data_IF_769484812645
#
_entry.id   IF_769484812645
#
_cell.length_a   1.000
_cell.length_b   1.000
_cell.length_c   1.000
_cell.angle_alpha   90.00
_cell.angle_beta   90.00
_cell.angle_gamma   90.00
#
_symmetry.space_group_name_H-M   'P 1'
#
loop_
_entity.id
_entity.type
_entity.pdbx_description
1 polymer ?
#
# COMPACT_ATOMS: atom_id res chain seq x y z
N UNK A 1 3.18 -14.26 0.82
CA UNK A 1 1.92 -13.27 0.34
C UNK A 1 1.70 -12.58 1.85
N UNK A 2 2.12 -11.05 1.40
CA UNK A 2 1.95 -10.33 2.51
C UNK A 2 0.73 -8.92 1.73
N UNK A 3 0.21 -8.26 2.69
CA UNK A 3 -0.93 -6.70 2.11
C UNK A 3 0.36 -5.80 2.68
N UNK A 4 0.65 -4.24 1.57
CA UNK A 4 1.24 -3.65 1.34
C UNK A 4 0.26 -2.13 1.50
N UNK A 5 0.08 -1.55 2.15
CA UNK A 5 -0.76 -0.35 1.86
C UNK A 5 0.25 0.69 2.02
N UNK A 6 -0.25 1.55 1.05
CA UNK A 6 0.33 3.23 0.69
C UNK A 6 -1.01 3.78 1.57
N UNK A 7 -0.37 4.49 2.31
CA UNK A 7 -1.44 5.06 3.41
C UNK A 7 -0.88 6.70 2.95
N UNK A 8 0.01 6.99 2.22
CA UNK A 8 -0.07 8.26 1.66
C UNK A 8 -1.27 8.82 0.96
N UNK A 9 -1.77 7.52 0.07
CA UNK A 9 -2.90 7.56 -1.08
C UNK A 9 -4.06 6.93 -0.49
N UNK A 10 -3.95 6.30 0.49
CA UNK A 10 -4.97 5.62 0.76
C UNK A 10 -6.05 6.19 2.64
N UNK A 11 -7.71 6.39 2.47
CA UNK A 11 -8.51 6.52 3.16
C UNK A 11 -8.32 5.95 4.41
N UNK A 12 -8.47 6.74 5.78
CA UNK A 12 -7.90 5.60 6.73
C UNK A 12 -9.02 4.40 7.25
N UNK A 13 -10.14 4.30 6.91
CA UNK A 13 -10.85 3.36 6.38
C UNK A 13 -11.28 2.23 6.15
N UNK A 14 -10.05 2.29 5.04
CA UNK A 14 -9.36 1.37 4.09
C UNK A 14 -8.20 0.87 4.93
N UNK A 15 -7.43 1.62 5.33
CA UNK A 15 -6.03 0.80 6.01
C UNK A 15 -6.42 0.36 7.33
N UNK A 16 -7.69 0.73 7.95
CA UNK A 16 -8.25 -0.06 9.15
C UNK A 16 -9.10 -1.52 8.49
N UNK A 17 -10.00 -1.61 7.40
CA UNK A 17 -10.10 -2.52 7.19
C UNK A 17 -9.04 -3.64 6.83
N UNK A 18 -8.24 -3.07 6.01
CA UNK A 18 -6.40 -3.84 5.57
C UNK A 18 -5.92 -4.72 7.09
N UNK A 19 -5.78 -3.64 8.08
CA UNK A 19 -5.33 -4.04 9.39
C UNK A 19 -6.22 -5.03 10.03
N UNK A 20 -7.05 -4.93 9.84
CA UNK A 20 -8.41 -5.97 10.59
C UNK A 20 -8.49 -7.45 9.88
N UNK A 21 -9.04 -7.45 8.76
CA UNK A 21 -8.58 -8.64 7.63
C UNK A 21 -7.21 -9.39 7.85
N UNK A 22 -6.56 -8.01 7.97
CA UNK A 22 -5.09 -9.23 7.88
C UNK A 22 -4.48 -9.87 8.92
N UNK A 23 -5.24 -9.62 10.56
CA UNK A 23 -5.40 -9.91 11.53
C UNK A 23 -6.22 -10.60 11.76
N UNK A 24 -7.78 -11.09 10.61
CA UNK A 24 -8.53 -12.06 11.17
C UNK A 24 -7.91 -13.47 10.03
N UNK A 25 -7.27 -13.21 8.89
CA UNK A 25 -6.68 -14.35 8.06
C UNK A 25 -5.37 -14.45 8.63
N UNK A 26 -4.66 -14.02 9.94
CA UNK A 26 -3.40 -14.45 9.76
C UNK A 26 -2.39 -13.73 8.53
N UNK A 27 -2.68 -12.63 8.06
CA UNK A 27 -1.75 -12.12 6.78
C UNK A 27 -1.10 -10.86 7.26
N UNK A 28 0.37 -10.91 7.15
CA UNK A 28 0.89 -9.49 7.52
C UNK A 28 0.33 -8.28 6.44
N UNK A 29 0.29 -7.25 7.36
CA UNK A 29 0.16 -6.10 6.59
C UNK A 29 1.46 -4.86 6.74
N UNK A 30 1.96 -4.22 5.75
CA UNK A 30 2.71 -3.55 5.90
C UNK A 30 2.59 -2.13 5.43
N UNK A 31 2.87 -0.70 6.35
CA UNK A 31 2.30 -0.04 5.66
C UNK A 31 3.31 1.22 5.37
N UNK A 32 3.19 1.82 4.54
CA UNK A 32 4.28 2.73 3.83
C UNK A 32 3.59 4.15 4.31
N UNK A 33 4.37 5.24 4.71
CA UNK A 33 4.25 6.47 4.25
C UNK A 33 5.19 7.43 4.98
N UNK A 34 4.72 8.50 4.31
CA UNK A 34 5.70 9.79 4.53
C UNK A 34 5.06 10.04 6.03
N UNK A 35 6.80 10.78 6.53
CA UNK A 35 6.79 10.69 8.18
C UNK A 35 5.63 12.06 8.45
N UNK A 36 5.00 12.73 7.69
CA UNK A 36 3.73 13.28 7.87
C UNK A 36 2.40 12.80 8.58
N UNK A 37 2.61 11.67 8.10
CA UNK A 37 1.22 10.75 9.02
C UNK A 37 2.08 9.61 9.87
N UNK A 38 1.66 10.02 11.25
CA UNK A 38 1.96 9.19 12.95
C UNK A 38 0.56 7.83 12.23
N UNK A 39 1.37 6.64 11.64
CA UNK A 39 0.62 5.45 12.02
C UNK A 39 0.95 4.70 13.00
N UNK A 40 0.02 4.12 13.96
CA UNK A 40 0.45 2.69 14.66
C UNK A 40 0.36 1.48 13.71
N UNK A 41 1.53 0.66 13.44
CA UNK A 41 1.09 -0.30 12.95
C UNK A 41 2.59 -1.12 13.36
N UNK A 42 2.30 -2.78 13.47
CA UNK A 42 3.11 -3.44 13.89
C UNK A 42 4.26 -3.52 12.93
N UNK A 43 4.20 -3.16 11.10
CA UNK A 43 5.00 -2.80 10.29
C UNK A 43 4.90 -1.73 9.50
N UNK A 44 5.08 -0.44 9.97
CA UNK A 44 5.02 0.59 9.69
C UNK A 44 6.18 1.14 8.88
N UNK A 45 7.06 1.72 7.66
CA UNK A 45 7.62 1.85 7.06
C UNK A 45 7.34 3.60 6.47
N UNK A 46 8.78 4.21 7.10
CA UNK A 46 8.45 5.92 7.05
C UNK A 46 9.27 5.78 5.87
N UNK A 47 8.87 6.65 4.72
CA UNK A 47 9.46 7.35 3.63
C UNK A 47 9.54 8.87 3.72
N UNK A 48 10.78 9.39 3.13
CA UNK A 48 10.42 11.14 2.54
C UNK A 48 8.83 11.47 2.37
N UNK A 49 9.07 12.75 2.23
CA UNK A 49 7.86 13.30 1.36
C UNK A 49 7.59 13.87 0.04
N UNK A 50 8.83 13.77 -0.42
CA UNK A 50 9.43 13.86 -2.35
C UNK A 50 8.55 13.13 -2.93
N UNK A 51 8.10 13.44 -4.12
CA UNK A 51 6.84 13.11 -5.02
C UNK A 51 6.89 11.78 -5.27
N UNK A 52 6.29 10.46 -5.56
CA UNK A 52 6.87 9.06 -5.68
C UNK A 52 7.30 8.48 -5.01
N UNK A 53 7.89 8.87 -3.73
CA UNK A 53 8.71 8.23 -2.45
C UNK A 53 7.93 7.05 -2.27
N UNK A 54 6.85 6.93 -1.42
CA UNK A 54 5.63 5.88 -0.95
C UNK A 54 5.03 4.90 -2.06
N UNK A 55 5.00 5.41 -3.13
CA UNK A 55 4.52 4.82 -4.84
C UNK A 55 5.79 3.57 -5.11
N UNK A 56 7.39 4.31 -5.03
CA UNK A 56 8.43 3.69 -5.44
C UNK A 56 8.78 2.99 -4.24
N UNK A 57 8.29 2.70 -2.85
CA UNK A 57 8.39 2.19 -1.82
C UNK A 57 7.99 1.08 -1.85
N UNK A 58 6.75 0.97 -2.25
CA UNK A 58 5.56 0.15 -2.28
C UNK A 58 5.85 -0.66 -3.67
N UNK A 59 6.09 -0.51 -4.38
CA UNK A 59 6.73 -1.03 -5.75
C UNK A 59 8.01 -1.94 -5.44
N UNK A 60 8.63 -1.62 -4.44
CA UNK A 60 10.00 -2.22 -4.61
C UNK A 60 9.94 -3.35 -2.98
N UNK A 61 8.90 -3.37 -2.74
CA UNK A 61 8.22 -4.12 -1.31
C UNK A 61 7.66 -4.87 -1.73
N UNK A 62 6.65 -4.87 -3.13
CA UNK A 62 6.10 -6.12 -3.64
C UNK A 62 6.66 -6.95 -4.35
N UNK A 63 6.58 -8.11 -3.72
CA UNK A 63 7.17 -9.53 -4.63
C UNK A 63 5.96 -10.32 -5.15
N UNK A 64 6.01 -11.23 -6.06
CA UNK A 64 4.65 -12.36 -6.45
C UNK A 64 4.23 -12.73 -6.01
N UNK A 65 3.02 -12.84 -5.53
CA UNK A 65 1.88 -12.91 -5.01
C UNK A 65 1.30 -12.37 -3.58
N UNK A 66 1.66 -11.13 -3.58
CA UNK A 66 1.40 -10.05 -2.67
C UNK A 66 0.35 -9.15 -2.76
N UNK A 67 -0.43 -8.24 -2.01
CA UNK A 67 -1.33 -7.72 -2.25
C UNK A 67 -0.63 -5.88 -2.17
N UNK A 68 -0.70 -4.97 -3.35
CA UNK A 68 -0.58 -4.10 -2.90
C UNK A 68 -2.00 -2.96 -2.81
N UNK A 69 -2.33 -2.22 -1.86
CA UNK A 69 -3.10 -1.61 -1.72
C UNK A 69 -2.89 0.43 -2.03
N UNK A 70 -3.61 0.68 -3.04
CA UNK A 70 -3.34 2.12 -3.17
C UNK A 70 -4.30 2.75 -3.39
N UNK A 71 -5.11 4.14 -3.48
CA UNK A 71 -5.86 4.76 -4.51
C UNK A 71 -5.22 5.61 -5.65
N UNK A 72 -3.61 5.51 -5.40
CA UNK A 72 -2.93 6.38 -6.35
C UNK A 72 -2.82 6.08 -8.17
N UNK A 73 -3.40 5.93 -8.96
CA UNK A 73 -3.97 5.88 -10.02
C UNK A 73 -2.62 5.66 -10.98
N UNK A 74 -1.73 7.02 -10.68
CA UNK A 74 -0.28 7.21 -11.91
C UNK A 74 0.99 5.65 -10.74
N UNK A 75 0.40 4.99 -9.97
CA UNK A 75 0.83 3.67 -9.48
C UNK A 75 1.15 2.76 -10.59
N UNK A 76 0.26 2.68 -11.25
CA UNK A 76 -0.41 1.62 -12.23
C UNK A 76 0.02 2.26 -13.90
N UNK A 77 0.71 2.62 -14.09
CA UNK A 77 0.68 3.53 -15.22
C UNK A 77 2.26 3.75 -15.27
N UNK A 78 3.28 2.99 -15.40
CA UNK A 78 4.93 3.46 -15.90
C UNK A 78 4.53 2.85 -17.56
N UNK A 79 4.95 4.16 -18.40
CA UNK A 79 5.46 3.62 -19.77
C UNK A 79 6.17 2.52 -20.04
N UNK A 80 6.66 1.65 -19.49
CA UNK A 80 7.34 0.68 -19.59
C UNK A 80 7.62 -0.89 -18.76
N UNK A 81 6.64 -0.97 -17.69
CA UNK A 81 6.24 -2.16 -16.88
C UNK A 81 6.10 -2.92 -17.46
N UNK A 82 6.69 -4.23 -16.62
CA UNK A 82 6.14 -5.73 -17.05
C UNK A 82 4.50 -5.68 -16.33
N UNK A 83 3.68 -6.13 -16.52
CA UNK A 83 2.62 -6.33 -15.87
C UNK A 83 3.14 -7.50 -14.48
N UNK A 84 2.56 -7.55 -13.57
CA UNK A 84 2.89 -8.24 -12.29
C UNK A 84 1.45 -8.01 -11.57
N UNK A 85 0.92 -8.99 -10.85
CA UNK A 85 -0.49 -8.44 -10.92
C UNK A 85 -0.67 -7.81 -9.72
N UNK A 86 -1.91 -6.96 -9.20
CA UNK A 86 -2.81 -6.99 -7.86
C UNK A 86 -3.74 -5.84 -7.92
N UNK A 87 -4.85 -6.10 -7.59
CA UNK A 87 -5.78 -5.65 -8.26
C UNK A 87 -6.05 -4.20 -6.60
N UNK A 88 -6.66 -3.20 -7.61
CA UNK A 88 -7.24 -2.36 -6.93
C UNK A 88 -8.61 -2.39 -6.10
N UNK A 89 -8.98 -1.95 -5.06
CA UNK A 89 -10.17 -2.22 -4.85
C UNK A 89 -10.51 -0.67 -4.33
N UNK A 90 -11.54 0.12 -5.23
CA UNK A 90 -12.58 1.22 -5.62
C UNK A 90 -14.26 0.73 -5.50
N UNK A 91 -14.53 0.91 -4.49
CA UNK A 91 -15.87 0.62 -4.46
C UNK A 91 -15.79 2.37 -3.70
N UNK A 92 -16.15 3.14 -4.72
CA UNK A 92 -16.81 4.48 -4.70
C UNK A 92 -18.58 3.80 -4.89
N UNK A 93 -19.47 3.99 -3.78
CA UNK A 93 -20.64 3.87 -3.79
C UNK A 93 -21.22 5.31 -5.00
#
# INVERSE_FOLDING_TARGET
MKVIVDVDACPRAVLAACLTTGRDYGIQVWTVASFNHNITSDRHIVVGDAPQEADMKVLNLADRGDVAVTQDWFLLCPESAVYKPFLLFCEAL
#
